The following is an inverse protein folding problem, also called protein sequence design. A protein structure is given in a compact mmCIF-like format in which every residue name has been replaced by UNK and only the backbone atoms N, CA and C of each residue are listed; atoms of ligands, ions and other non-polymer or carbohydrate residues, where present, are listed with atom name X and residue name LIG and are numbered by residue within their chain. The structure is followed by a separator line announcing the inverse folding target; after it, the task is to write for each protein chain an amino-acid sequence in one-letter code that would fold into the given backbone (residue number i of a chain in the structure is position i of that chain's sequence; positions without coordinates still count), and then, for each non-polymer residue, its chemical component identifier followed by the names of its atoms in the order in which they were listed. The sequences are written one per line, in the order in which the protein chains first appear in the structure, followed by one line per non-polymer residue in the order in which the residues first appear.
data_IF_922685118506
#
_entry.id   IF_922685118506
#
_cell.length_a   1.000
_cell.length_b   1.000
_cell.length_c   1.000
_cell.angle_alpha   90.00
_cell.angle_beta   90.00
_cell.angle_gamma   90.00
#
_symmetry.space_group_name_H-M   'P 1'
#
loop_
_entity.id
_entity.type
_entity.pdbx_description
1 polymer ?
#
# COMPACT_ATOMS: atom_id res chain seq x y z
N UNK A 1 -0.89 1.77 -17.07
CA UNK A 1 -2.07 1.64 -16.16
C UNK A 1 -3.29 3.10 -15.84
N UNK A 2 -4.42 2.93 -15.26
CA UNK A 2 -5.12 4.13 -15.47
C UNK A 2 -5.62 4.58 -14.15
N UNK A 3 -6.20 5.93 -13.79
CA UNK A 3 -7.07 6.02 -12.81
C UNK A 3 -8.48 5.03 -12.94
N UNK A 4 -9.00 4.87 -12.00
CA UNK A 4 -10.39 4.24 -11.92
C UNK A 4 -11.09 5.74 -11.47
N UNK A 5 -12.63 5.32 -12.17
CA UNK A 5 -13.63 6.08 -12.05
C UNK A 5 -14.58 6.03 -10.56
N UNK A 6 -15.34 6.60 -10.56
CA UNK A 6 -16.19 6.50 -9.28
C UNK A 6 -17.24 5.41 -9.46
N UNK A 7 -17.51 4.71 -10.69
CA UNK A 7 -18.59 3.61 -11.06
C UNK A 7 -17.93 2.40 -10.34
N UNK A 8 -16.64 2.35 -11.21
CA UNK A 8 -15.53 1.41 -11.23
C UNK A 8 -14.97 1.04 -9.62
N UNK A 9 -14.62 1.90 -8.96
CA UNK A 9 -14.74 2.17 -7.43
C UNK A 9 -15.64 1.73 -6.64
N UNK A 10 -17.36 2.05 -6.75
CA UNK A 10 -17.88 1.42 -6.21
C UNK A 10 -18.40 0.15 -6.68
N UNK A 11 -18.03 -0.34 -8.13
CA UNK A 11 -18.48 -1.93 -8.85
C UNK A 11 -17.25 -2.27 -7.44
N UNK A 12 -15.61 -2.43 -7.88
CA UNK A 12 -15.03 -2.82 -6.78
C UNK A 12 -15.03 -2.97 -5.17
N UNK A 13 -15.26 -2.19 -4.65
CA UNK A 13 -15.94 -2.19 -3.22
C UNK A 13 -17.40 -2.89 -2.54
N UNK A 14 -18.04 -2.97 -4.04
CA UNK A 14 -19.19 -3.73 -3.85
C UNK A 14 -19.31 -5.51 -4.09
N UNK A 15 -18.03 -5.57 -4.90
CA UNK A 15 -18.43 -7.43 -5.82
C UNK A 15 -17.16 -8.00 -5.57
N UNK A 16 -15.76 -7.34 -5.03
CA UNK A 16 -14.96 -7.59 -5.70
C UNK A 16 -13.60 -7.61 -3.96
N UNK A 17 -14.52 -6.70 -3.42
CA UNK A 17 -13.16 -6.29 -2.16
C UNK A 17 -12.74 -7.63 -0.75
N UNK A 18 -12.14 -7.74 -0.75
CA UNK A 18 -11.75 -9.13 -0.24
C UNK A 18 -12.08 -8.67 1.59
N UNK A 19 -13.12 -8.83 1.56
CA UNK A 19 -13.24 -8.36 3.43
C UNK A 19 -12.14 -9.64 3.96
N UNK A 20 -12.14 -10.86 3.79
CA UNK A 20 -12.24 -11.97 4.46
C UNK A 20 -10.38 -12.18 4.25
N UNK A 21 -10.01 -11.60 3.66
CA UNK A 21 -8.45 -11.02 3.40
C UNK A 21 -8.37 -10.33 4.23
N UNK A 22 -8.60 -9.38 4.34
CA UNK A 22 -8.16 -7.51 5.37
C UNK A 22 -8.18 -8.43 6.32
N UNK A 23 -9.46 -9.34 7.04
CA UNK A 23 -9.69 -10.03 8.11
C UNK A 23 -8.40 -11.06 8.80
N UNK A 24 -8.22 -11.62 7.50
CA UNK A 24 -6.73 -12.27 7.72
C UNK A 24 -5.40 -12.24 7.95
N UNK A 25 -5.44 -10.48 6.90
CA UNK A 25 -4.30 -9.48 7.40
C UNK A 25 -4.04 -9.20 8.64
N UNK A 26 -5.31 -9.08 9.49
CA UNK A 26 -4.99 -7.81 10.64
C UNK A 26 -5.31 -9.21 11.83
N UNK A 27 -5.09 -10.21 11.63
CA UNK A 27 -5.45 -11.21 12.38
C UNK A 27 -4.21 -11.15 13.17
N UNK A 28 -4.52 -11.11 14.29
CA UNK A 28 -3.69 -11.06 15.91
C UNK A 28 -3.55 -9.59 16.14
N UNK A 29 -3.81 -8.85 14.97
CA UNK A 29 -3.18 -7.30 15.72
C UNK A 29 -3.98 -6.83 17.23
N UNK A 30 -3.27 -6.33 17.65
CA UNK A 30 -3.58 -6.06 18.99
C UNK A 30 -4.23 -4.50 19.12
N UNK A 31 -5.79 -4.83 19.94
CA UNK A 31 -6.52 -3.63 19.82
C UNK A 31 -7.11 -3.46 18.73
N UNK A 32 -8.17 -2.12 18.51
CA UNK A 32 -8.58 -1.65 17.38
C UNK A 32 -7.73 -1.22 16.30
N UNK A 33 -7.83 -1.25 15.51
CA UNK A 33 -7.17 -0.48 13.82
C UNK A 33 -7.63 0.63 13.95
N UNK A 34 -7.47 1.61 13.34
CA UNK A 34 -7.48 2.28 12.86
C UNK A 34 -7.44 2.50 10.92
N UNK A 35 -8.50 2.85 10.19
CA UNK A 35 -8.74 2.80 9.02
C UNK A 35 -8.41 4.61 8.88
N UNK A 36 -7.97 4.43 7.50
CA UNK A 36 -8.24 5.80 6.52
C UNK A 36 -8.42 5.78 4.88
N UNK A 37 -9.01 6.62 4.32
CA UNK A 37 -9.08 6.59 3.08
C UNK A 37 -8.68 7.89 2.81
N UNK A 38 -8.28 7.74 1.16
CA UNK A 38 -7.69 9.36 0.97
C UNK A 38 -8.85 9.65 -0.59
N UNK A 39 -9.82 10.57 -0.87
CA UNK A 39 -10.82 10.39 -1.67
C UNK A 39 -10.21 10.79 -2.86
N UNK A 40 -9.72 11.63 -3.29
CA UNK A 40 -9.14 12.21 -4.94
C UNK A 40 -7.94 13.08 -4.78
N UNK A 41 -7.01 13.36 -3.70
CA UNK A 41 -5.94 14.10 -3.77
C UNK A 41 -5.15 14.00 -4.81
N UNK A 42 -4.79 12.68 -5.69
CA UNK A 42 -3.98 12.49 -6.51
C UNK A 42 -4.34 12.26 -8.13
N UNK A 43 -5.80 11.83 -7.75
CA UNK A 43 -6.58 11.56 -9.19
C UNK A 43 -7.38 12.54 -9.78
N UNK A 44 -7.79 13.60 -8.39
CA UNK A 44 -8.98 14.43 -9.26
C UNK A 44 -10.36 13.80 -9.07
N UNK A 45 -10.36 12.72 -8.79
CA UNK A 45 -12.01 11.71 -9.13
C UNK A 45 -12.36 12.04 -7.75
N UNK A 46 -13.16 12.05 -7.33
CA UNK A 46 -14.44 12.55 -6.25
C UNK A 46 -15.63 13.31 -5.92
N UNK A 47 -16.32 12.00 -5.43
CA UNK A 47 -17.86 12.97 -5.86
C UNK A 47 -18.07 14.02 -4.97
N UNK A 48 -18.56 14.59 -6.12
CA UNK A 48 -18.59 16.51 -5.72
C UNK A 48 -18.76 17.07 -4.30
N UNK A 49 -19.81 16.12 -3.62
CA UNK A 49 -20.22 16.09 -2.25
C UNK A 49 -18.58 16.56 -1.37
N UNK A 50 -17.71 15.86 -1.76
CA UNK A 50 -16.81 15.87 -1.09
C UNK A 50 -15.40 16.62 -1.48
N UNK A 51 -15.81 17.68 -2.02
CA UNK A 51 -14.62 18.14 -2.95
C UNK A 51 -13.82 19.05 -1.80
N UNK A 52 -14.31 19.48 -0.73
CA UNK A 52 -13.37 20.21 0.18
C UNK A 52 -12.49 19.65 1.07
N UNK A 53 -13.10 18.14 0.96
CA UNK A 53 -12.11 16.86 1.58
C UNK A 53 -11.28 15.90 1.04
N UNK A 54 -11.60 16.52 -0.90
CA UNK A 54 -11.00 15.65 -1.28
C UNK A 54 -9.18 15.53 -1.64
N UNK A 55 -8.41 16.27 -0.92
CA UNK A 55 -7.14 16.14 -0.17
C UNK A 55 -6.83 15.22 1.21
N UNK A 56 -8.41 15.78 1.77
CA UNK A 56 -7.89 15.53 3.18
C UNK A 56 -8.17 13.92 3.37
N UNK A 57 -7.18 13.40 4.51
CA UNK A 57 -7.05 12.31 5.17
C UNK A 57 -8.20 11.65 6.12
N UNK A 58 -9.24 10.79 5.75
CA UNK A 58 -10.63 10.71 6.74
C UNK A 58 -10.17 9.69 7.61
N UNK A 59 -10.17 9.96 8.55
CA UNK A 59 -9.90 8.65 9.58
C UNK A 59 -11.49 7.75 9.49
N UNK A 60 -11.01 6.47 9.61
CA UNK A 60 -12.25 5.97 9.69
C UNK A 60 -12.02 4.94 11.29
N UNK A 61 -12.70 5.70 12.66
CA UNK A 61 -12.47 5.03 13.70
C UNK A 61 -13.44 4.12 14.35
N UNK A 62 -14.89 4.82 13.46
CA UNK A 62 -15.82 4.23 14.37
C UNK A 62 -16.45 3.63 13.19
N UNK A 63 -16.25 1.99 13.73
CA UNK A 63 -16.95 1.06 13.24
C UNK A 63 -16.95 0.15 14.53
N UNK A 64 -17.85 -1.00 13.73
CA UNK A 64 -18.58 -2.30 14.73
C UNK A 64 -17.75 -3.92 14.01
N UNK A 65 -17.80 -3.53 12.70
CA UNK A 65 -17.15 -4.56 11.62
C UNK A 65 -16.42 -4.25 10.99
N UNK A 66 -15.54 -4.53 9.95
CA UNK A 66 -15.53 -4.70 8.55
C UNK A 66 -16.18 -4.17 7.37
N UNK A 67 -17.32 -4.82 7.59
CA UNK A 67 -18.73 -4.56 6.94
C UNK A 67 -19.04 -2.72 6.92
N UNK A 68 -18.93 -1.93 7.99
CA UNK A 68 -18.95 -0.71 8.36
C UNK A 68 -18.02 -0.18 7.51
N UNK A 69 -16.09 -0.43 7.94
CA UNK A 69 -15.28 0.16 7.16
C UNK A 69 -16.15 0.47 5.19
N UNK A 70 -16.41 -1.01 4.85
CA UNK A 70 -17.18 -1.03 3.73
C UNK A 70 -17.67 -0.51 3.30
N UNK A 71 -18.55 -0.09 4.29
CA UNK A 71 -19.72 1.13 4.43
C UNK A 71 -19.25 2.49 3.69
N UNK A 72 -18.19 2.88 4.98
CA UNK A 72 -17.37 4.23 4.33
C UNK A 72 -16.46 4.03 3.42
N UNK A 73 -16.24 3.13 3.07
CA UNK A 73 -15.52 3.17 1.25
C UNK A 73 -16.39 3.51 0.66
N UNK A 74 -17.72 2.92 0.55
CA UNK A 74 -18.75 2.71 -0.68
C UNK A 74 -19.35 4.27 -0.98
N UNK A 75 -18.96 5.09 0.93
CA UNK A 75 -19.36 6.40 0.83
C UNK A 75 -18.58 7.12 0.23
N UNK A 76 -17.35 7.50 0.41
CA UNK A 76 -16.35 8.01 0.18
C UNK A 76 -15.93 7.78 -1.51
N UNK A 77 -15.79 6.35 -1.61
CA UNK A 77 -15.75 6.26 -3.17
C UNK A 77 -14.15 6.56 -3.53
N UNK A 78 -13.11 6.07 -2.19
CA UNK A 78 -11.63 6.99 -2.37
C UNK A 78 -10.62 6.21 -3.38
N UNK A 79 -9.48 6.82 -3.80
CA UNK A 79 -8.62 6.86 -4.45
C UNK A 79 -7.51 6.11 -3.76
N UNK A 80 -8.11 5.72 -2.48
CA UNK A 80 -6.95 5.16 -1.97
C UNK A 80 -7.34 4.43 -0.66
N UNK A 81 -7.22 3.45 0.03
CA UNK A 81 -7.52 2.89 1.44
C UNK A 81 -6.29 2.77 1.83
N UNK A 82 -6.45 2.62 3.46
CA UNK A 82 -4.83 2.28 4.48
C UNK A 82 -5.49 2.34 5.72
N UNK A 83 -4.75 1.62 6.33
CA UNK A 83 -4.66 1.21 8.02
C UNK A 83 -3.41 2.05 8.83
N UNK A 84 -4.14 2.43 9.93
CA UNK A 84 -3.01 2.64 11.04
C UNK A 84 -2.09 1.53 11.45
N UNK A 85 -0.50 1.98 10.81
CA UNK A 85 0.48 1.44 12.02
C UNK A 85 0.31 1.12 12.91
N UNK A 86 -0.40 1.81 13.93
CA UNK A 86 -0.06 2.55 15.28
C UNK A 86 -1.05 1.31 16.32
N UNK A 87 -0.60 0.98 17.34
CA UNK A 87 -1.45 0.00 17.87
C UNK A 87 -1.79 1.14 19.27
N UNK A 88 -2.54 0.80 19.96
CA UNK A 88 -3.62 1.96 20.95
C UNK A 88 -4.20 1.02 21.97
N UNK A 89 -3.82 1.60 22.95
CA UNK A 89 -3.83 1.08 24.45
C UNK A 89 -5.97 1.08 24.88
N UNK A 90 -6.32 1.54 25.63
CA UNK A 90 -8.18 1.28 25.54
C UNK A 90 -8.07 2.97 25.74
N UNK A 91 -7.13 3.64 26.57
CA UNK A 91 -7.26 5.27 26.49
C UNK A 91 -6.76 6.16 25.34
N UNK A 92 -6.85 5.38 23.92
CA UNK A 92 -5.97 5.66 22.89
C UNK A 92 -4.71 6.23 22.55
N UNK A 93 -4.19 6.16 23.65
CA UNK A 93 -2.42 6.01 23.48
C UNK A 93 -1.62 5.15 22.65
N UNK A 94 -0.88 5.34 22.28
CA UNK A 94 0.26 4.45 21.03
C UNK A 94 0.81 3.96 22.19
N UNK A 95 0.90 2.54 21.96
CA UNK A 95 1.65 1.80 22.60
C UNK A 95 2.68 0.81 22.09
N UNK A 96 2.75 1.13 20.21
CA UNK A 96 3.48 0.68 19.39
C UNK A 96 2.90 0.64 18.17
N UNK A 97 3.95 0.33 16.81
CA UNK A 97 3.50 0.50 16.08
C UNK A 97 4.69 -0.56 14.62
N UNK A 98 3.46 -1.28 13.90
CA UNK A 98 4.38 -1.69 12.64
C UNK A 98 5.66 -1.61 12.31
N UNK A 99 6.54 -2.10 12.33
CA UNK A 99 7.53 -1.66 11.28
C UNK A 99 7.64 -2.45 10.08
N UNK A 100 7.60 -1.11 8.84
CA UNK A 100 7.38 -1.55 7.38
C UNK A 100 8.39 -0.92 6.70
N UNK A 101 8.25 -1.10 5.70
CA UNK A 101 9.78 -0.49 4.47
C UNK A 101 8.55 -0.33 3.11
N UNK A 102 8.82 1.03 2.72
CA UNK A 102 8.47 0.92 1.58
C UNK A 102 9.40 1.33 0.36
N UNK A 103 9.21 0.58 -0.79
CA UNK A 103 9.89 0.52 -2.01
C UNK A 103 8.76 0.80 -2.78
N UNK A 104 9.36 2.35 -3.52
CA UNK A 104 8.09 2.76 -4.76
C UNK A 104 9.31 3.27 -5.83
N UNK A 105 9.06 2.92 -7.00
CA UNK A 105 9.57 3.28 -7.96
C UNK A 105 10.28 4.75 -8.40
N UNK A 106 9.59 5.67 -7.46
CA UNK A 106 9.38 6.96 -7.35
C UNK A 106 11.18 7.17 -6.42
N UNK A 107 11.95 6.11 -5.45
CA UNK A 107 12.82 6.17 -5.01
C UNK A 107 14.29 6.04 -5.74
N UNK A 108 13.79 5.08 -7.23
CA UNK A 108 15.17 4.88 -7.94
C UNK A 108 15.56 5.96 -9.17
N UNK A 109 16.07 5.60 -9.68
CA UNK A 109 16.48 6.37 -10.90
C UNK A 109 16.73 5.46 -12.09
N UNK A 110 15.51 5.34 -12.86
CA UNK A 110 15.41 4.75 -14.33
C UNK A 110 16.55 4.88 -15.17
N UNK A 111 17.00 3.89 -15.77
CA UNK A 111 18.42 4.36 -16.75
C UNK A 111 17.90 4.67 -17.94
N UNK A 112 16.40 4.73 -18.32
CA UNK A 112 15.62 5.20 -19.22
C UNK A 112 15.02 6.63 -18.89
N UNK A 113 14.60 7.05 -18.21
CA UNK A 113 13.61 7.87 -17.60
C UNK A 113 14.31 8.85 -16.57
N UNK A 114 15.49 8.49 -16.31
CA UNK A 114 16.63 9.84 -15.36
C UNK A 114 15.76 9.36 -14.06
N UNK A 115 15.85 10.14 -13.09
CA UNK A 115 15.60 10.19 -11.32
C UNK A 115 13.82 10.53 -11.55
N UNK A 116 13.43 11.22 -9.88
CA UNK A 116 12.32 11.29 -9.96
C UNK A 116 12.35 12.70 -10.54
N UNK A 117 13.53 13.81 -9.77
CA UNK A 117 13.78 15.04 -9.91
C UNK A 117 13.29 15.07 -11.72
N UNK A 118 14.20 14.31 -12.42
CA UNK A 118 14.17 14.69 -14.07
C UNK A 118 12.29 13.88 -14.60
N UNK A 119 11.70 13.06 -13.74
CA UNK A 119 10.44 13.19 -14.00
C UNK A 119 9.67 14.22 -13.56
N UNK A 120 9.40 14.92 -12.75
CA UNK A 120 9.44 16.10 -11.92
C UNK A 120 9.27 17.21 -13.29
N UNK A 121 10.38 17.32 -13.25
CA UNK A 121 10.98 18.90 -14.87
C UNK A 121 9.63 18.16 -16.05
N UNK A 122 9.48 17.02 -16.35
CA UNK A 122 8.39 16.33 -17.20
C UNK A 122 7.08 16.60 -17.01
N UNK A 123 6.86 16.94 -15.68
CA UNK A 123 5.22 16.37 -15.14
C UNK A 123 5.10 14.80 -15.15
N UNK A 124 5.69 14.05 -14.81
CA UNK A 124 5.90 12.66 -14.76
C UNK A 124 6.24 11.82 -13.54
N UNK A 125 6.22 12.73 -12.46
CA UNK A 125 6.50 12.03 -11.44
C UNK A 125 5.99 10.68 -10.15
N UNK A 126 4.51 10.77 -10.88
CA UNK A 126 3.96 9.78 -10.33
C UNK A 126 3.73 8.62 -11.36
N UNK A 127 4.54 9.06 -12.16
CA UNK A 127 4.66 7.62 -13.42
C UNK A 127 5.77 7.01 -13.13
N UNK A 128 5.30 5.32 -13.76
CA UNK A 128 6.49 4.59 -13.65
C UNK A 128 6.53 3.88 -14.87
N UNK A 129 7.71 3.07 -15.37
CA UNK A 129 7.60 2.04 -16.05
C UNK A 129 7.69 0.68 -15.99
N UNK A 130 7.55 -0.29 -16.58
CA UNK A 130 8.14 -1.65 -16.15
C UNK A 130 9.57 -1.92 -15.62
N UNK A 131 10.34 -0.96 -16.67
CA UNK A 131 11.61 -1.39 -15.90
C UNK A 131 12.00 -0.99 -14.62
N UNK A 132 10.75 -0.13 -13.79
CA UNK A 132 11.27 0.56 -12.62
C UNK A 132 10.39 -0.49 -11.70
N UNK A 133 8.99 -0.99 -12.22
CA UNK A 133 8.59 -1.72 -11.33
C UNK A 133 9.62 -3.35 -10.98
N UNK A 134 10.44 -3.86 -12.17
CA UNK A 134 11.14 -4.71 -12.16
C UNK A 134 12.52 -4.49 -11.18
N UNK A 135 12.65 -3.12 -10.94
CA UNK A 135 14.15 -2.96 -10.04
C UNK A 135 13.60 -2.66 -9.09
N UNK A 136 12.20 -2.34 -8.75
CA UNK A 136 11.44 -2.32 -7.02
C UNK A 136 11.46 -3.47 -7.03
N UNK A 137 11.16 -4.57 -7.66
CA UNK A 137 10.83 -6.06 -7.31
C UNK A 137 12.24 -6.73 -6.81
N UNK A 138 13.03 -6.33 -7.64
CA UNK A 138 14.61 -7.01 -7.62
C UNK A 138 15.32 -6.61 -6.15
N UNK A 139 15.00 -5.03 -5.79
CA UNK A 139 15.41 -4.31 -4.70
C UNK A 139 14.46 -5.24 -3.41
N UNK A 140 13.23 -5.23 -3.70
CA UNK A 140 12.52 -5.85 -2.76
C UNK A 140 12.86 -7.55 -1.96
N UNK A 141 13.02 -8.17 -2.91
CA UNK A 141 13.98 -9.41 -3.15
C UNK A 141 14.98 -9.23 -1.96
N UNK A 142 15.74 -8.45 -2.68
CA UNK A 142 17.30 -8.56 -1.77
C UNK A 142 17.24 -8.02 -0.58
N UNK A 143 16.37 -7.23 -0.26
CA UNK A 143 15.95 -6.80 1.22
C UNK A 143 15.32 -7.48 1.96
N UNK A 144 14.02 -8.22 1.48
CA UNK A 144 13.51 -9.79 2.10
C UNK A 144 14.15 -10.40 2.73
N UNK A 145 15.69 -11.05 1.71
CA UNK A 145 16.49 -12.03 2.49
C UNK A 145 17.15 -11.04 3.25
N UNK A 146 17.55 -9.84 3.23
CA UNK A 146 18.05 -9.21 4.46
C UNK A 146 17.97 -8.83 5.71
N UNK A 147 16.79 -8.58 5.67
CA UNK A 147 15.46 -8.56 6.66
C UNK A 147 15.24 -9.76 7.45
N UNK A 148 15.05 -11.07 6.71
CA UNK A 148 14.65 -12.28 7.17
C UNK A 148 15.78 -13.13 7.97
N UNK A 149 16.68 -12.31 7.80
CA UNK A 149 18.13 -12.93 8.86
C UNK A 149 18.33 -11.89 10.26
N UNK A 150 16.84 -11.46 10.51
CA UNK A 150 16.48 -10.45 12.20
C UNK A 150 15.22 -10.76 12.39
N UNK A 151 14.64 -10.62 11.09
CA UNK A 151 12.96 -10.87 11.46
C UNK A 151 12.53 -11.80 11.15
N UNK A 152 11.39 -13.12 11.96
CA UNK A 152 10.83 -14.07 11.44
C UNK A 152 9.08 -14.30 10.80
N UNK A 153 8.41 -13.00 11.06
CA UNK A 153 7.30 -13.02 10.11
C UNK A 153 7.26 -11.54 9.67
N UNK A 154 7.67 -11.85 8.50
CA UNK A 154 7.96 -10.68 7.35
C UNK A 154 6.41 -11.01 6.40
N UNK A 155 6.13 -10.22 5.96
CA UNK A 155 5.07 -10.14 4.31
C UNK A 155 5.20 -9.11 3.75
N UNK A 156 4.97 -9.39 2.56
CA UNK A 156 5.41 -8.68 1.23
C UNK A 156 3.24 -8.22 0.66
N UNK A 157 3.52 -6.84 0.31
CA UNK A 157 2.32 -6.62 -0.16
C UNK A 157 2.73 -5.70 -1.36
N UNK A 158 2.15 -5.82 -2.99
CA UNK A 158 2.35 -5.42 -3.97
C UNK A 158 1.38 -4.20 -3.59
N UNK A 159 1.50 -2.91 -3.76
CA UNK A 159 0.93 -1.55 -3.26
C UNK A 159 -0.08 -1.09 -5.02
N UNK A 160 0.84 -1.83 -5.59
CA UNK A 160 0.07 -1.00 -7.13
C UNK A 160 0.97 -0.66 -7.66
N UNK A 161 1.93 0.64 -7.59
CA UNK A 161 3.17 0.69 -7.99
C UNK A 161 4.59 0.46 -7.17
N UNK A 162 4.75 -0.18 -6.11
CA UNK A 162 5.79 -0.79 -5.56
C UNK A 162 5.58 -1.70 -4.37
N UNK A 163 6.56 -1.90 -3.41
CA UNK A 163 5.99 -2.99 -2.48
C UNK A 163 5.84 -2.48 -1.43
N UNK A 164 5.88 -3.24 0.01
CA UNK A 164 5.82 -3.04 1.11
C UNK A 164 6.51 -4.64 1.51
N UNK A 165 7.50 -4.42 2.61
CA UNK A 165 7.75 -5.39 3.32
C UNK A 165 7.51 -5.20 4.83
N UNK A 166 6.48 -5.71 5.61
CA UNK A 166 5.72 -5.37 6.29
C UNK A 166 6.15 -6.28 7.66
N UNK A 167 7.00 -5.93 8.90
CA UNK A 167 7.46 -6.58 9.84
C UNK A 167 6.19 -7.24 11.43
N UNK A 168 5.71 -8.40 11.04
CA UNK A 168 4.44 -8.75 12.33
C UNK A 168 5.70 -9.56 13.41
N UNK A 169 6.63 -9.69 13.58
CA UNK A 169 7.38 -9.62 14.62
C UNK A 169 7.25 -9.04 16.37
N UNK A 170 6.52 -9.11 17.07
CA UNK A 170 5.28 -8.78 18.39
C UNK A 170 7.17 -7.76 18.60
N UNK A 171 8.12 -8.23 19.18
CA UNK A 171 9.43 -6.97 19.58
C UNK A 171 9.24 -6.11 18.27
N UNK A 172 9.31 -6.06 17.05
CA UNK A 172 9.33 -5.05 16.41
C UNK A 172 8.26 -4.02 16.79
N UNK A 173 7.07 -4.08 16.83
CA UNK A 173 6.18 -3.02 17.57
C UNK A 173 6.49 -2.07 18.47
N UNK A 174 7.26 -2.78 19.52
CA UNK A 174 7.70 -2.14 20.39
C UNK A 174 8.65 -1.11 20.61
N UNK A 175 9.66 -1.21 19.19
CA UNK A 175 10.83 -0.69 19.00
C UNK A 175 10.46 1.05 19.13
N UNK A 176 11.58 1.52 19.55
CA UNK A 176 11.18 3.62 19.65
C UNK A 176 11.65 4.11 18.38
N UNK A 177 10.76 5.62 18.04
CA UNK A 177 12.00 6.41 17.22
C UNK A 177 12.93 6.42 16.66
N UNK A 178 13.74 6.13 17.29
CA UNK A 178 15.24 6.22 17.39
C UNK A 178 16.04 4.92 16.87
N UNK A 179 15.32 3.47 17.17
CA UNK A 179 15.47 2.50 16.78
C UNK A 179 15.50 1.95 15.64
N UNK A 180 14.46 2.77 15.25
CA UNK A 180 13.32 2.72 13.78
C UNK A 180 14.38 3.35 12.68
N UNK A 181 14.85 4.92 13.56
CA UNK A 181 15.49 5.49 12.57
C UNK A 181 16.59 5.37 12.31
N UNK A 182 17.77 4.18 13.02
CA UNK A 182 18.68 3.90 13.24
C UNK A 182 18.86 2.44 12.16
N UNK A 183 17.62 1.82 12.23
CA UNK A 183 17.22 0.20 11.19
C UNK A 183 16.93 1.05 9.85
N UNK A 184 16.07 2.34 9.75
CA UNK A 184 16.02 3.14 8.32
C UNK A 184 17.58 3.44 7.59
N UNK A 185 18.06 3.80 8.23
CA UNK A 185 19.77 4.71 8.10
C UNK A 185 20.50 3.52 7.96
N UNK A 186 20.73 2.34 8.43
CA UNK A 186 21.62 0.96 7.94
C UNK A 186 21.11 0.65 7.04
N UNK A 187 19.74 0.39 6.53
CA UNK A 187 19.52 -0.17 5.47
C UNK A 187 19.78 0.73 4.35
N UNK A 188 19.80 2.01 4.22
CA UNK A 188 19.76 2.67 3.35
C UNK A 188 21.76 2.80 3.16
N UNK A 189 22.21 2.65 4.14
CA UNK A 189 23.44 2.72 4.24
C UNK A 189 24.36 1.31 3.61
N UNK A 190 23.27 0.39 3.48
CA UNK A 190 23.77 -1.11 2.21
C UNK A 190 22.80 -0.75 1.55
N UNK A 191 22.44 0.37 0.84
CA UNK A 191 22.12 0.71 -0.83
C UNK A 191 20.81 0.01 -0.71
N UNK A 192 20.43 -0.21 0.21
CA UNK A 192 18.66 0.41 -0.03
C UNK A 192 18.08 1.38 -0.38
N UNK A 193 17.33 1.17 -1.43
CA UNK A 193 16.51 2.72 -2.11
C UNK A 193 14.82 2.48 -0.65
N UNK A 194 14.75 2.68 0.18
CA UNK A 194 13.66 2.49 1.38
C UNK A 194 13.01 4.03 1.22
N UNK A 195 11.62 3.90 1.86
CA UNK A 195 10.85 5.59 1.71
C UNK A 195 11.79 5.19 4.02
N UNK A 196 12.41 6.68 4.31
CA UNK A 196 12.98 6.26 5.84
C UNK A 196 11.56 6.91 6.40
N UNK A 197 10.62 7.95 6.24
CA UNK A 197 9.58 8.42 6.75
C UNK A 197 9.11 7.19 6.62
N UNK A 198 8.34 6.55 5.92
CA UNK A 198 7.64 5.01 6.67
C UNK A 198 8.63 4.25 7.24
N UNK A 199 10.06 3.81 7.24
CA UNK A 199 10.23 2.94 8.01
C UNK A 199 10.38 3.32 9.75
N UNK A 200 10.66 5.07 9.47
CA UNK A 200 11.36 5.19 10.97
C UNK A 200 9.94 5.41 11.08
N UNK A 201 9.22 5.59 11.35
CA UNK A 201 7.14 5.57 11.87
C UNK A 201 6.94 6.66 11.85
N UNK A 202 7.39 7.92 11.00
CA UNK A 202 6.93 8.83 10.62
C UNK A 202 5.52 9.40 10.16
N UNK A 203 5.30 7.95 8.74
CA UNK A 203 4.16 7.75 7.97
C UNK A 203 3.23 6.68 9.04
N UNK A 204 2.38 7.23 9.71
CA UNK A 204 1.65 5.82 10.59
C UNK A 204 0.59 5.09 9.34
N UNK A 205 0.20 5.39 7.97
CA UNK A 205 -0.56 5.33 7.63
C UNK A 205 -0.02 4.30 6.24
N UNK A 206 -0.47 3.20 5.86
CA UNK A 206 -0.13 2.08 4.62
C UNK A 206 -1.39 1.51 4.23
N UNK A 207 -0.90 1.09 2.81
CA UNK A 207 -2.43 0.98 1.62
C UNK A 207 -2.75 -0.40 2.65
N UNK A 208 -4.14 -0.30 2.64
CA UNK A 208 -4.79 -1.80 2.92
C UNK A 208 -4.93 -2.49 2.41
N UNK A 209 -4.15 -3.58 2.41
CA UNK A 209 -4.05 -5.20 1.52
C UNK A 209 -5.64 -5.28 1.27
N UNK A 210 -5.56 -5.88 -0.34
CA UNK A 210 -6.87 -5.86 -0.65
C UNK A 210 -7.83 -4.88 -1.37
N UNK A 211 -7.33 -3.68 -0.95
CA UNK A 211 -7.79 -2.07 -1.33
C UNK A 211 -7.34 -2.05 -2.59
N UNK A 212 -8.16 -1.23 -3.41
CA UNK A 212 -7.87 -0.95 -5.19
C UNK A 212 -7.00 0.65 -4.58
N UNK A 213 -5.98 0.72 -5.64
CA UNK A 213 -5.29 2.07 -5.84
C UNK A 213 -5.65 2.72 -7.18
N UNK A 214 -6.48 3.44 -6.69
CA UNK A 214 -7.18 4.31 -7.41
C UNK A 214 -6.50 5.26 -8.90
N UNK A 215 -5.76 5.36 -8.05
CA UNK A 215 -4.49 5.98 -9.67
C UNK A 215 -4.33 5.20 -10.83
N UNK A 216 -3.86 3.88 -10.30
CA UNK A 216 -3.00 2.88 -11.24
C UNK A 216 -4.51 1.81 -11.46
N UNK A 217 -5.57 1.48 -10.98
CA UNK A 217 -6.36 -0.01 -10.99
C UNK A 217 -5.84 -0.90 -11.03
N UNK A 218 -4.98 -0.68 -9.50
CA UNK A 218 -4.22 -2.51 -9.13
C UNK A 218 -4.92 -2.38 -7.83
N UNK A 219 -5.61 -3.65 -7.80
CA UNK A 219 -5.36 -4.56 -6.36
C UNK A 219 -3.93 -5.06 -5.54
N UNK A 220 -4.18 -4.00 -4.16
CA UNK A 220 -2.66 -4.64 -3.32
C UNK A 220 -2.94 -5.65 -2.76
N UNK A 221 -2.29 -6.89 -3.04
CA UNK A 221 -2.20 -8.11 -2.84
C UNK A 221 -0.80 -8.57 -2.06
N UNK A 222 -1.61 -9.12 -0.92
CA UNK A 222 -0.20 -9.82 -0.25
C UNK A 222 1.02 -11.05 -1.50
N UNK A 223 1.63 -11.29 -1.50
CA UNK A 223 2.36 -12.20 -1.86
C UNK A 223 3.45 -12.68 -0.85
N UNK A 224 4.02 -14.33 -1.18
CA UNK A 224 4.59 -15.28 -0.89
C UNK A 224 5.98 -14.43 -1.21
N UNK A 225 7.16 -15.07 -0.58
CA UNK A 225 8.35 -14.65 -1.14
C UNK A 225 8.40 -15.72 -2.61
N UNK A 226 8.43 -16.97 -2.42
CA UNK A 226 8.09 -17.17 -3.68
C UNK A 226 7.58 -16.90 -4.92
N UNK A 227 5.81 -16.17 -4.66
CA UNK A 227 5.56 -15.75 -5.33
C UNK A 227 6.05 -14.18 -6.36
N UNK A 228 6.97 -13.42 -5.28
CA UNK A 228 6.84 -12.36 -6.07
C UNK A 228 8.15 -12.60 -7.12
N UNK A 229 9.43 -13.60 -6.70
CA UNK A 229 9.82 -13.86 -7.97
C UNK A 229 9.31 -13.95 -9.23
N UNK A 230 8.19 -14.59 -9.51
CA UNK A 230 6.88 -15.17 -10.66
C UNK A 230 6.39 -13.73 -10.75
N UNK A 231 6.13 -12.38 -10.17
CA UNK A 231 4.90 -11.71 -10.08
C UNK A 231 5.16 -11.08 -11.31
N UNK A 232 4.39 -10.57 -11.89
CA UNK A 232 4.58 -9.76 -13.21
C UNK A 232 2.78 -8.76 -12.98
N UNK A 233 2.72 -7.69 -12.25
CA UNK A 233 2.13 -6.41 -11.81
C UNK A 233 1.13 -6.23 -13.13
N UNK A 234 1.19 -6.85 -14.64
CA UNK A 234 1.14 -6.60 -15.89
C UNK A 234 0.02 -7.07 -16.21
N UNK A 235 0.57 -8.37 -16.19
CA UNK A 235 -0.38 -9.70 -16.22
C UNK A 235 -1.20 -10.84 -14.82
N UNK A 236 -0.57 -9.92 -13.94
CA UNK A 236 -1.07 -11.16 -12.71
C UNK A 236 -2.75 -10.32 -12.58
N UNK A 237 -3.71 -11.63 -12.88
CA UNK A 237 -4.85 -11.28 -12.79
C UNK A 237 -5.17 -10.96 -11.08
N UNK A 238 -4.68 -11.56 -10.43
CA UNK A 238 -5.25 -11.70 -8.86
C UNK A 238 -4.97 -9.90 -8.92
N UNK A 239 -3.97 -8.70 -9.48
CA UNK A 239 -3.93 -7.63 -9.00
C UNK A 239 -4.55 -7.24 -10.28
N UNK A 240 -5.34 -7.31 -10.85
CA UNK A 240 -6.18 -6.91 -11.89
C UNK A 240 -7.70 -6.68 -11.13
N UNK A 241 -8.50 -5.58 -11.15
CA UNK A 241 -10.12 -5.51 -11.28
C UNK A 241 -10.47 -6.02 -12.26
N UNK A 242 -12.18 -6.81 -11.91
CA UNK A 242 -13.03 -7.18 -13.11
C UNK A 242 -13.03 -6.37 -14.16
N UNK A 243 -13.41 -5.18 -13.82
CA UNK A 243 -13.59 -3.73 -14.74
C UNK A 243 -12.50 -3.62 -15.79
N UNK A 244 -11.29 -4.43 -15.68
CA UNK A 244 -10.13 -4.11 -16.36
C UNK A 244 -9.56 -5.06 -16.90
N UNK A 245 -10.44 -6.34 -16.73
CA UNK A 245 -10.13 -7.69 -17.46
C UNK A 245 -11.06 -7.54 -18.30
N UNK A 246 -10.43 -7.69 -19.91
CA UNK A 246 -11.18 -7.66 -20.93
C UNK A 246 -12.20 -8.75 -20.74
N UNK A 247 -13.40 -8.37 -21.35
CA UNK A 247 -14.63 -9.93 -21.64
C UNK A 247 -13.70 -10.50 -22.52
N UNK A 248 -13.60 -11.46 -22.49
CA UNK A 248 -13.00 -12.86 -23.36
C UNK A 248 -14.39 -12.56 -23.97
N UNK A 249 -13.79 -12.22 -25.62
CA UNK A 249 -15.14 -12.32 -26.78
C UNK A 249 -15.71 -13.87 -26.89
N UNK A 250 -16.82 -13.86 -26.81
CA UNK A 250 -17.38 -15.51 -27.18
C UNK A 250 -16.91 -15.77 -28.07
N UNK A 251 -16.04 -16.86 -28.53
CA UNK A 251 -15.07 -17.56 -29.24
C UNK A 251 -16.50 -17.88 -30.28
N UNK A 252 -16.71 -17.64 -30.98
CA UNK A 252 -18.02 -17.15 -32.13
C UNK A 252 -17.60 -18.65 -33.05
#
# INVERSE_FOLDING_TARGET
MRPSTLEERRAFYTEEFNINGVSSWLKGWFGRVIFAVIIGRHTRIYPPEYEEDAETTILIDNYRSLEDVRGWILEFLPESVYYDRNIYDDDGKIIGQELAFDLDPENLTCPIHGSLEDKMRRHQGLSFCEIELEMVKDETIRLYDELSKVFSDLRIVYSGRGFHIHVFDIEAFGLSLKERSEIAKKIRERGFMIDEWVTSGGMRLIRLPYSLHGMVSRIAIPLDIRELEAFNPIEDERCIPRFLRREESPKI
#
